data_IF_169083774515
#
_entry.id   IF_169083774515
#
_cell.length_a   1.000
_cell.length_b   1.000
_cell.length_c   1.000
_cell.angle_alpha   90.00
_cell.angle_beta   90.00
_cell.angle_gamma   90.00
#
_symmetry.space_group_name_H-M   'P 1'
#
loop_
_entity.id
_entity.type
_entity.pdbx_description
1 polymer ?
#
# COMPACT_ATOMS: atom_id res chain seq x y z
N UNK A 1 -92.19 -82.75 -76.81
CA UNK A 1 -91.28 -83.16 -75.57
C UNK A 1 -92.63 -84.06 -74.79
N UNK A 2 -92.16 -85.31 -75.07
CA UNK A 2 -92.63 -86.54 -74.40
C UNK A 2 -91.74 -87.23 -72.89
N UNK A 3 -92.07 -87.02 -72.20
CA UNK A 3 -91.49 -88.27 -71.23
C UNK A 3 -91.13 -89.32 -71.82
N UNK A 4 -89.97 -90.16 -72.11
CA UNK A 4 -89.38 -91.54 -73.03
C UNK A 4 -89.24 -92.45 -71.47
N UNK A 5 -88.29 -91.73 -70.68
CA UNK A 5 -87.97 -92.71 -69.58
C UNK A 5 -87.84 -92.21 -68.03
N UNK A 6 -87.89 -92.67 -66.96
CA UNK A 6 -87.88 -92.37 -65.76
C UNK A 6 -86.52 -93.84 -64.82
N UNK A 7 -85.89 -92.60 -64.69
CA UNK A 7 -84.76 -93.42 -63.81
C UNK A 7 -85.10 -93.28 -62.72
N UNK A 8 -85.13 -94.24 -61.44
CA UNK A 8 -85.17 -93.58 -59.86
C UNK A 8 -84.38 -94.82 -59.11
N UNK A 9 -83.48 -94.19 -58.49
CA UNK A 9 -82.46 -94.73 -57.72
C UNK A 9 -82.55 -94.41 -56.12
N UNK A 10 -82.52 -94.97 -54.78
CA UNK A 10 -82.46 -94.54 -53.96
C UNK A 10 -83.73 -93.53 -53.35
N UNK A 11 -85.16 -92.83 -54.51
CA UNK A 11 -86.12 -92.53 -54.11
C UNK A 11 -87.31 -92.98 -53.41
N UNK A 12 -87.56 -92.54 -52.00
CA UNK A 12 -88.86 -93.07 -51.29
C UNK A 12 -88.78 -94.71 -51.52
N UNK A 13 -89.82 -95.27 -52.09
CA UNK A 13 -90.08 -96.80 -52.15
C UNK A 13 -89.06 -97.51 -53.05
N UNK A 14 -88.10 -97.04 -53.92
CA UNK A 14 -87.06 -96.93 -54.73
C UNK A 14 -85.62 -97.67 -54.01
N UNK A 15 -85.88 -98.46 -53.69
CA UNK A 15 -84.09 -98.50 -53.30
C UNK A 15 -83.14 -99.39 -54.19
N UNK A 16 -83.69 -99.71 -55.19
CA UNK A 16 -82.87 -100.56 -56.72
C UNK A 16 -83.30 -99.49 -57.64
N UNK A 17 -81.88 -99.14 -58.55
CA UNK A 17 -82.15 -98.76 -59.98
C UNK A 17 -83.27 -98.78 -60.34
N UNK A 18 -84.51 -98.49 -60.62
CA UNK A 18 -85.50 -98.97 -61.23
C UNK A 18 -85.75 -98.39 -62.67
N UNK A 19 -85.60 -98.68 -63.73
CA UNK A 19 -85.98 -97.73 -65.08
C UNK A 19 -87.04 -97.98 -65.69
N UNK A 20 -88.33 -97.21 -65.22
CA UNK A 20 -89.28 -96.92 -66.48
C UNK A 20 -89.50 -96.60 -67.96
N UNK A 21 -90.01 -97.43 -68.79
CA UNK A 21 -90.11 -96.98 -70.20
C UNK A 21 -91.87 -96.62 -70.23
N UNK A 22 -91.68 -95.22 -70.76
CA UNK A 22 -93.02 -94.28 -71.20
C UNK A 22 -93.53 -94.49 -72.41
N UNK A 23 -94.17 -95.25 -72.96
CA UNK A 23 -94.87 -95.48 -74.31
C UNK A 23 -95.96 -94.34 -74.64
N UNK A 24 -95.46 -94.51 -76.52
CA UNK A 24 -96.65 -93.57 -76.89
C UNK A 24 -98.34 -94.15 -76.23
N UNK A 25 -99.19 -92.77 -76.37
CA UNK A 25 -100.51 -93.00 -75.49
C UNK A 25 -100.60 -93.03 -74.10
N UNK A 26 -101.43 -93.99 -73.58
CA UNK A 26 -101.91 -93.87 -72.35
C UNK A 26 -100.98 -94.91 -71.48
N UNK A 27 -100.40 -94.30 -70.83
CA UNK A 27 -99.30 -95.56 -69.69
C UNK A 27 -100.19 -95.31 -68.23
N UNK A 28 -100.48 -96.35 -68.01
CA UNK A 28 -101.76 -97.11 -66.80
C UNK A 28 -100.46 -97.03 -65.81
N UNK A 29 -100.18 -96.98 -64.59
CA UNK A 29 -99.52 -97.63 -63.26
C UNK A 29 -100.44 -98.16 -62.16
N UNK A 30 -100.72 -99.66 -62.32
CA UNK A 30 -101.54 -100.02 -61.15
C UNK A 30 -101.12 -101.06 -60.16
N UNK A 31 -101.44 -101.52 -59.12
CA UNK A 31 -100.17 -101.91 -58.13
C UNK A 31 -101.35 -101.75 -56.61
N UNK A 32 -100.84 -102.58 -55.80
CA UNK A 32 -101.40 -103.33 -54.16
C UNK A 32 -101.41 -101.23 -53.56
N UNK A 33 -102.27 -101.03 -52.49
CA UNK A 33 -101.69 -99.59 -51.90
C UNK A 33 -100.48 -99.76 -50.75
N UNK A 34 -99.35 -99.17 -50.94
CA UNK A 34 -98.47 -98.66 -50.55
C UNK A 34 -97.09 -99.09 -51.44
N UNK A 35 -97.50 -99.54 -53.09
CA UNK A 35 -96.75 -99.93 -53.73
C UNK A 35 -95.56 -99.29 -54.25
N UNK A 36 -95.79 -97.97 -53.96
CA UNK A 36 -94.81 -96.56 -54.45
C UNK A 36 -95.37 -96.00 -55.83
N UNK A 37 -96.62 -96.20 -56.60
CA UNK A 37 -97.39 -95.60 -57.55
C UNK A 37 -97.63 -94.50 -57.10
N UNK A 38 -97.70 -93.72 -55.95
CA UNK A 38 -97.74 -92.15 -55.99
C UNK A 38 -96.35 -91.86 -55.66
N UNK A 39 -95.01 -92.45 -55.58
CA UNK A 39 -93.79 -91.95 -55.30
C UNK A 39 -93.21 -91.81 -56.90
N UNK A 40 -93.66 -92.45 -57.92
CA UNK A 40 -93.61 -92.27 -59.18
C UNK A 40 -93.64 -90.69 -60.00
N UNK A 41 -94.88 -90.55 -59.54
CA UNK A 41 -95.36 -88.59 -59.59
C UNK A 41 -94.49 -87.85 -58.83
N UNK A 42 -94.18 -88.39 -57.29
CA UNK A 42 -93.33 -87.53 -56.52
C UNK A 42 -92.15 -86.83 -56.95
N UNK A 43 -91.30 -88.11 -57.91
CA UNK A 43 -90.33 -88.20 -58.37
C UNK A 43 -90.23 -87.57 -59.68
N UNK A 44 -90.89 -87.34 -60.50
CA UNK A 44 -91.18 -86.39 -61.35
C UNK A 44 -91.19 -85.27 -61.19
N UNK A 45 -92.06 -84.49 -60.05
CA UNK A 45 -92.20 -83.33 -59.35
C UNK A 45 -90.66 -82.68 -58.94
N UNK A 46 -90.23 -83.63 -58.43
CA UNK A 46 -89.34 -83.43 -57.35
C UNK A 46 -87.97 -82.72 -58.75
N UNK A 47 -87.54 -83.68 -60.03
CA UNK A 47 -86.66 -83.18 -60.77
C UNK A 47 -86.58 -82.08 -61.32
N UNK A 48 -88.49 -81.90 -61.74
CA UNK A 48 -89.04 -80.37 -62.27
C UNK A 48 -88.85 -79.34 -61.11
N UNK A 49 -88.03 -79.76 -60.01
CA UNK A 49 -88.10 -78.24 -59.28
C UNK A 49 -88.02 -78.06 -57.94
N UNK A 50 -90.07 -78.72 -57.93
CA UNK A 50 -90.54 -79.02 -56.08
C UNK A 50 -89.24 -79.01 -55.12
N UNK A 51 -89.80 -78.01 -54.47
CA UNK A 51 -89.02 -77.36 -53.44
C UNK A 51 -89.60 -77.68 -52.22
N UNK A 52 -90.70 -77.74 -51.74
CA UNK A 52 -91.30 -78.51 -50.55
C UNK A 52 -91.32 -79.51 -50.11
N UNK A 53 -90.58 -79.89 -48.62
CA UNK A 53 -91.06 -81.51 -48.64
C UNK A 53 -92.46 -82.04 -48.65
N UNK A 54 -93.34 -80.97 -47.96
CA UNK A 54 -94.85 -80.78 -47.70
C UNK A 54 -95.53 -81.56 -49.26
N UNK A 55 -95.42 -80.66 -50.07
CA UNK A 55 -95.58 -81.24 -51.44
C UNK A 55 -95.37 -82.86 -52.04
N UNK A 56 -93.89 -83.29 -51.34
CA UNK A 56 -93.69 -84.10 -51.77
C UNK A 56 -94.00 -84.95 -50.84
N UNK A 57 -94.74 -84.97 -49.79
CA UNK A 57 -95.38 -86.25 -48.57
C UNK A 57 -94.32 -86.31 -47.80
N UNK A 58 -93.07 -85.20 -47.28
CA UNK A 58 -92.13 -85.72 -46.25
C UNK A 58 -92.44 -84.44 -45.52
N UNK A 59 -91.76 -84.45 -44.12
CA UNK A 59 -91.54 -83.68 -43.56
C UNK A 59 -90.51 -82.86 -43.76
N UNK A 60 -89.61 -83.55 -44.04
CA UNK A 60 -88.01 -82.60 -44.38
C UNK A 60 -87.63 -83.25 -45.75
N UNK A 61 -86.70 -82.30 -46.81
CA UNK A 61 -86.16 -82.53 -47.70
C UNK A 61 -85.96 -84.11 -48.60
N UNK A 62 -84.65 -84.45 -47.35
CA UNK A 62 -83.83 -85.67 -46.98
C UNK A 62 -85.47 -86.69 -47.01
N UNK A 63 -86.10 -86.54 -46.65
CA UNK A 63 -87.26 -87.80 -46.50
C UNK A 63 -87.62 -88.53 -48.12
N UNK A 64 -87.06 -87.60 -49.55
CA UNK A 64 -86.62 -88.43 -50.33
C UNK A 64 -86.16 -89.29 -50.56
N UNK A 65 -84.89 -89.33 -49.59
CA UNK A 65 -84.29 -90.74 -50.48
C UNK A 65 -85.11 -91.88 -48.99
N UNK A 66 -84.44 -93.21 -49.73
CA UNK A 66 -85.01 -94.12 -49.19
C UNK A 66 -84.30 -94.42 -47.43
N UNK A 67 -85.34 -94.81 -46.83
CA UNK A 67 -85.03 -94.77 -44.95
C UNK A 67 -84.91 -96.38 -44.51
N UNK A 68 -84.20 -96.87 -45.42
CA UNK A 68 -84.35 -97.95 -45.37
C UNK A 68 -85.59 -99.44 -44.78
N UNK A 69 -85.45 -100.41 -45.06
CA UNK A 69 -86.23 -101.40 -43.81
C UNK A 69 -85.70 -102.38 -43.22
N UNK A 70 -86.34 -103.30 -42.32
CA UNK A 70 -86.21 -104.01 -41.27
C UNK A 70 -85.00 -104.76 -42.18
N UNK A 71 -84.60 -105.14 -43.35
CA UNK A 71 -84.25 -106.28 -43.91
C UNK A 71 -82.99 -105.52 -44.78
N UNK A 72 -83.08 -104.34 -45.19
CA UNK A 72 -82.21 -103.45 -45.83
C UNK A 72 -82.09 -101.90 -45.47
N UNK A 73 -80.25 -101.39 -45.51
CA UNK A 73 -80.06 -100.42 -45.03
C UNK A 73 -80.48 -98.81 -45.85
N UNK A 74 -80.14 -98.31 -45.25
CA UNK A 74 -80.93 -96.87 -45.42
C UNK A 74 -79.80 -96.34 -46.56
N UNK A 75 -80.01 -96.07 -47.51
CA UNK A 75 -79.56 -95.06 -48.98
C UNK A 75 -78.58 -93.78 -48.61
N UNK A 76 -77.32 -93.61 -48.74
CA UNK A 76 -76.45 -92.21 -48.66
C UNK A 76 -77.31 -91.08 -49.50
N UNK A 77 -77.63 -91.45 -50.52
CA UNK A 77 -78.09 -90.42 -51.40
C UNK A 77 -79.44 -91.01 -52.60
N UNK A 78 -80.31 -90.31 -52.96
CA UNK A 78 -80.72 -90.62 -53.86
C UNK A 78 -81.02 -89.81 -55.65
N UNK A 79 -81.42 -90.22 -56.82
CA UNK A 79 -80.89 -89.47 -57.28
C UNK A 79 -81.95 -90.55 -58.79
N UNK A 80 -82.93 -89.22 -59.48
CA UNK A 80 -83.95 -89.50 -60.11
C UNK A 80 -83.43 -88.69 -61.52
N UNK A 81 -83.69 -89.54 -63.00
CA UNK A 81 -83.42 -88.65 -64.11
C UNK A 81 -84.73 -88.73 -65.05
N UNK A 82 -84.95 -88.02 -65.51
CA UNK A 82 -85.85 -88.10 -66.41
C UNK A 82 -85.96 -87.82 -67.89
N UNK A 83 -85.79 -88.65 -68.87
CA UNK A 83 -85.22 -88.34 -70.31
C UNK A 83 -86.74 -88.02 -71.22
N UNK A 84 -86.50 -86.75 -72.13
CA UNK A 84 -87.94 -86.14 -72.96
C UNK A 84 -87.58 -86.30 -74.39
N UNK A 85 -88.26 -86.60 -74.95
CA UNK A 85 -88.35 -86.41 -76.47
C UNK A 85 -88.32 -85.15 -77.16
N UNK A 86 -86.99 -84.58 -77.65
CA UNK A 86 -87.30 -83.33 -77.77
C UNK A 86 -87.52 -83.16 -79.51
N UNK A 87 -88.07 -83.91 -80.14
CA UNK A 87 -88.47 -83.96 -81.73
C UNK A 87 -89.10 -82.77 -82.15
N UNK A 88 -90.08 -82.34 -81.19
CA UNK A 88 -91.09 -80.99 -81.86
C UNK A 88 -89.93 -80.12 -81.58
N UNK A 89 -89.22 -79.71 -81.16
CA UNK A 89 -87.65 -78.48 -80.72
C UNK A 89 -88.35 -77.82 -79.89
N UNK A 90 -89.77 -78.06 -79.06
CA UNK A 90 -89.93 -77.02 -77.85
C UNK A 90 -88.98 -76.49 -77.16
N UNK A 91 -87.90 -77.20 -76.95
CA UNK A 91 -86.98 -76.90 -76.19
C UNK A 91 -85.94 -76.17 -76.95
N UNK A 92 -85.47 -75.29 -77.08
CA UNK A 92 -84.01 -74.62 -77.48
C UNK A 92 -83.04 -75.31 -77.23
N UNK A 93 -82.75 -76.54 -77.78
CA UNK A 93 -81.22 -77.39 -77.72
C UNK A 93 -81.58 -77.94 -78.84
N UNK A 94 -79.82 -78.09 -79.24
CA UNK A 94 -79.27 -78.97 -80.21
C UNK A 94 -79.40 -80.48 -80.46
N UNK A 95 -79.98 -80.94 -78.86
CA UNK A 95 -80.56 -82.27 -78.51
C UNK A 95 -81.76 -82.84 -78.76
N UNK A 96 -81.59 -84.14 -79.73
CA UNK A 96 -83.06 -84.65 -79.66
C UNK A 96 -84.08 -85.67 -78.85
N UNK A 97 -82.93 -85.92 -77.59
CA UNK A 97 -83.19 -86.12 -75.98
C UNK A 97 -82.60 -85.22 -75.21
N UNK A 98 -83.89 -84.82 -74.34
CA UNK A 98 -83.25 -84.20 -73.19
C UNK A 98 -82.97 -85.05 -71.79
N UNK A 99 -82.25 -85.10 -71.37
CA UNK A 99 -82.40 -86.05 -69.75
C UNK A 99 -82.18 -84.79 -68.57
N UNK A 100 -83.11 -84.87 -67.54
CA UNK A 100 -82.89 -83.98 -66.35
C UNK A 100 -83.05 -84.93 -65.46
N UNK A 101 -81.71 -84.66 -64.71
CA UNK A 101 -81.34 -85.04 -63.41
C UNK A 101 -81.55 -84.41 -62.26
N UNK A 102 -81.77 -85.36 -61.38
CA UNK A 102 -81.56 -84.74 -59.62
C UNK A 102 -81.09 -85.62 -58.61
N UNK A 103 -79.94 -85.10 -57.91
CA UNK A 103 -79.45 -85.73 -57.11
C UNK A 103 -79.49 -85.39 -55.73
N UNK A 104 -79.58 -86.13 -54.78
CA UNK A 104 -79.46 -85.00 -53.21
C UNK A 104 -78.95 -86.52 -52.29
N UNK A 105 -77.74 -85.73 -51.75
CA UNK A 105 -77.57 -86.60 -50.72
C UNK A 105 -77.96 -86.65 -49.15
N UNK A 106 -77.58 -87.36 -47.87
CA UNK A 106 -78.22 -86.62 -46.63
C UNK A 106 -77.58 -85.28 -46.09
N UNK A 107 -76.80 -85.29 -46.90
CA UNK A 107 -76.22 -84.19 -46.13
C UNK A 107 -76.91 -82.30 -46.34
N UNK A 108 -77.92 -82.79 -46.89
CA UNK A 108 -79.41 -81.74 -47.84
C UNK A 108 -78.90 -81.35 -48.60
N UNK A 109 -77.35 -81.41 -49.30
CA UNK A 109 -77.29 -81.27 -50.95
C UNK A 109 -77.82 -81.61 -51.76
N UNK A 110 -78.58 -80.78 -52.63
CA UNK A 110 -79.15 -81.08 -53.97
C UNK A 110 -78.03 -80.59 -54.78
N UNK A 111 -77.84 -81.53 -56.43
CA UNK A 111 -77.18 -81.70 -57.24
C UNK A 111 -78.11 -81.77 -58.47
N UNK A 112 -77.79 -80.61 -59.66
CA UNK A 112 -79.01 -80.74 -60.78
C UNK A 112 -78.38 -80.77 -61.98
N UNK A 113 -78.87 -81.50 -62.90
CA UNK A 113 -78.05 -82.34 -64.06
C UNK A 113 -79.13 -82.33 -65.49
N UNK A 114 -78.21 -81.37 -66.77
CA UNK A 114 -78.90 -81.50 -67.70
C UNK A 114 -78.08 -82.24 -68.88
N UNK A 115 -78.68 -83.38 -69.63
CA UNK A 115 -77.86 -84.24 -70.31
C UNK A 115 -76.34 -84.74 -69.58
N UNK A 116 -76.06 -84.99 -68.47
CA UNK A 116 -75.01 -85.09 -67.58
C UNK A 116 -74.45 -84.03 -67.11
N UNK A 117 -74.73 -82.95 -67.23
CA UNK A 117 -73.91 -81.48 -67.13
C UNK A 117 -74.49 -81.06 -65.67
N UNK A 118 -73.87 -80.70 -64.68
CA UNK A 118 -74.33 -79.95 -63.55
C UNK A 118 -74.48 -78.33 -64.08
N UNK A 119 -75.97 -78.35 -63.33
CA UNK A 119 -76.33 -76.62 -63.82
C UNK A 119 -77.06 -76.26 -62.44
N UNK A 120 -77.69 -75.35 -62.65
CA UNK A 120 -78.41 -74.47 -61.23
C UNK A 120 -79.57 -75.08 -61.40
N UNK A 121 -80.68 -75.24 -60.17
CA UNK A 121 -82.39 -75.09 -60.19
C UNK A 121 -82.56 -73.74 -61.18
N UNK A 122 -81.90 -72.96 -61.41
CA UNK A 122 -82.66 -71.61 -62.13
C UNK A 122 -82.32 -72.04 -63.90
N UNK A 123 -81.31 -72.40 -64.14
CA UNK A 123 -81.48 -73.41 -65.23
C UNK A 123 -82.29 -74.28 -66.21
N UNK A 124 -82.84 -75.12 -65.27
CA UNK A 124 -83.86 -76.09 -64.96
C UNK A 124 -84.88 -75.42 -65.06
N UNK A 125 -85.20 -74.71 -63.94
CA UNK A 125 -86.46 -73.73 -64.47
C UNK A 125 -87.09 -73.01 -65.37
N UNK A 126 -85.41 -72.11 -66.26
CA UNK A 126 -85.90 -71.60 -67.66
C UNK A 126 -86.22 -72.24 -68.47
N UNK A 127 -85.47 -73.61 -68.35
CA UNK A 127 -85.83 -74.67 -69.73
C UNK A 127 -87.32 -74.94 -69.55
N UNK A 128 -87.68 -74.97 -68.67
CA UNK A 128 -88.93 -76.33 -68.81
C UNK A 128 -90.19 -74.96 -68.81
N UNK A 129 -89.65 -73.57 -68.77
CA UNK A 129 -90.71 -72.75 -68.26
C UNK A 129 -91.44 -72.39 -69.24
N UNK A 130 -91.24 -72.69 -70.73
CA UNK A 130 -91.82 -72.36 -71.97
C UNK A 130 -92.72 -73.80 -72.46
N UNK A 131 -92.31 -75.54 -71.54
CA UNK A 131 -93.16 -76.55 -71.87
C UNK A 131 -94.45 -76.60 -71.25
N UNK A 132 -94.58 -75.81 -70.09
CA UNK A 132 -95.98 -76.80 -69.02
C UNK A 132 -95.70 -77.46 -68.35
N UNK A 133 -94.27 -78.16 -68.18
CA UNK A 133 -94.07 -79.52 -67.37
C UNK A 133 -93.20 -78.84 -66.35
N UNK A 134 -93.23 -77.86 -65.74
CA UNK A 134 -92.67 -77.01 -64.59
C UNK A 134 -92.95 -77.30 -63.12
N UNK A 135 -92.81 -76.61 -62.10
CA UNK A 135 -93.34 -76.65 -60.52
C UNK A 135 -94.73 -76.58 -60.57
N UNK A 136 -94.95 -74.90 -61.18
CA UNK A 136 -96.20 -74.45 -61.51
C UNK A 136 -97.16 -74.94 -62.72
N UNK A 137 -96.87 -75.83 -63.08
CA UNK A 137 -97.47 -76.39 -64.50
C UNK A 137 -98.69 -77.06 -64.50
N UNK A 138 -99.63 -77.08 -64.88
CA UNK A 138 -100.63 -77.56 -65.08
C UNK A 138 -100.50 -79.24 -65.51
N UNK A 139 -99.39 -79.51 -66.00
CA UNK A 139 -98.95 -81.08 -66.47
C UNK A 139 -98.85 -82.26 -65.53
N UNK A 140 -99.09 -81.71 -63.99
CA UNK A 140 -98.60 -82.88 -62.82
C UNK A 140 -100.21 -82.47 -62.04
N UNK A 141 -101.02 -82.79 -61.77
CA UNK A 141 -101.79 -82.86 -61.09
C UNK A 141 -101.87 -83.80 -59.83
N UNK A 142 -101.94 -83.31 -58.69
CA UNK A 142 -101.56 -83.91 -57.51
C UNK A 142 -103.26 -84.56 -57.06
N UNK A 143 -103.52 -85.65 -56.25
CA UNK A 143 -104.24 -85.40 -55.10
C UNK A 143 -105.03 -84.71 -54.54
N UNK A 144 -106.31 -83.68 -54.69
CA UNK A 144 -107.10 -82.70 -53.48
C UNK A 144 -106.32 -81.43 -54.72
N UNK A 145 -105.47 -81.54 -55.49
CA UNK A 145 -105.14 -80.26 -56.32
C UNK A 145 -106.29 -79.42 -57.21
N UNK A 146 -106.88 -80.03 -57.76
CA UNK A 146 -107.74 -79.69 -58.28
C UNK A 146 -108.79 -78.87 -57.47
N UNK A 147 -109.17 -79.67 -56.31
CA UNK A 147 -110.14 -79.04 -54.95
C UNK A 147 -109.32 -77.03 -54.98
N UNK A 148 -107.99 -77.37 -54.43
CA UNK A 148 -107.68 -76.49 -54.24
C UNK A 148 -107.19 -75.28 -54.89
N UNK A 149 -107.26 -75.42 -56.52
CA UNK A 149 -107.37 -74.44 -57.36
C UNK A 149 -108.49 -73.93 -57.42
N UNK A 150 -109.94 -74.68 -56.95
CA UNK A 150 -111.58 -74.51 -57.35
C UNK A 150 -111.74 -73.22 -55.84
N UNK A 151 -110.75 -73.99 -55.00
CA UNK A 151 -110.81 -72.91 -53.20
C UNK A 151 -110.53 -72.04 -53.45
N UNK A 152 -108.85 -71.91 -53.91
CA UNK A 152 -108.17 -70.68 -53.85
C UNK A 152 -108.47 -69.41 -54.01
N UNK A 153 -107.92 -68.71 -53.78
CA UNK A 153 -108.29 -67.13 -53.85
C UNK A 153 -108.11 -66.76 -55.43
N UNK A 154 -108.54 -65.71 -55.83
CA UNK A 154 -109.21 -64.82 -57.51
C UNK A 154 -107.36 -64.68 -57.50
N UNK A 155 -106.77 -64.23 -56.78
CA UNK A 155 -105.20 -63.86 -57.19
C UNK A 155 -104.33 -65.05 -57.81
N UNK A 156 -104.64 -65.92 -56.76
CA UNK A 156 -103.75 -67.40 -56.92
C UNK A 156 -104.11 -68.32 -58.08
N UNK A 157 -105.54 -68.04 -57.91
CA UNK A 157 -106.26 -68.72 -59.06
C UNK A 157 -105.75 -67.94 -60.57
N UNK A 158 -106.00 -66.73 -60.20
CA UNK A 158 -105.39 -66.28 -61.70
C UNK A 158 -103.94 -66.39 -62.04
N UNK A 159 -102.88 -66.08 -61.23
CA UNK A 159 -102.01 -67.28 -61.60
C UNK A 159 -101.79 -68.77 -62.37
N UNK A 160 -102.39 -69.28 -61.97
CA UNK A 160 -102.93 -70.69 -62.90
C UNK A 160 -103.02 -70.34 -64.46
N UNK A 161 -104.05 -69.43 -64.59
CA UNK A 161 -104.81 -68.79 -66.11
C UNK A 161 -103.13 -68.29 -66.82
N UNK A 162 -102.60 -67.42 -65.82
CA UNK A 162 -101.66 -66.81 -66.80
C UNK A 162 -100.46 -67.47 -67.12
N UNK A 163 -100.19 -68.37 -66.51
CA UNK A 163 -99.62 -69.59 -66.55
C UNK A 163 -99.83 -70.23 -67.72
N UNK A 164 -101.07 -71.11 -68.05
CA UNK A 164 -101.84 -71.52 -69.15
C UNK A 164 -101.80 -70.90 -70.50
N UNK A 165 -101.99 -69.70 -69.87
CA UNK A 165 -101.80 -68.81 -71.18
C UNK A 165 -100.51 -67.70 -71.75
N UNK A 166 -98.93 -68.15 -70.59
CA UNK A 166 -97.96 -68.40 -71.57
C UNK A 166 -97.17 -66.76 -70.68
N UNK A 167 -98.17 -66.15 -70.34
CA UNK A 167 -97.82 -64.44 -70.14
C UNK A 167 -97.03 -63.96 -68.90
N UNK A 168 -96.67 -65.33 -68.18
CA UNK A 168 -95.89 -65.48 -67.21
C UNK A 168 -94.49 -64.89 -66.91
N UNK A 169 -94.08 -65.32 -68.35
CA UNK A 169 -92.45 -65.13 -68.37
C UNK A 169 -91.98 -63.36 -68.80
N UNK A 170 -92.90 -62.59 -69.52
CA UNK A 170 -93.46 -61.53 -69.85
C UNK A 170 -93.79 -60.55 -68.51
N UNK A 171 -94.35 -60.82 -67.67
CA UNK A 171 -94.77 -60.64 -66.50
C UNK A 171 -93.44 -60.24 -65.35
N UNK A 172 -92.56 -61.73 -65.36
CA UNK A 172 -91.49 -61.61 -64.32
C UNK A 172 -90.26 -60.93 -64.89
N UNK A 173 -90.05 -60.67 -66.60
CA UNK A 173 -88.95 -60.10 -66.84
C UNK A 173 -88.94 -58.36 -66.96
N UNK A 174 -90.37 -57.96 -66.95
CA UNK A 174 -90.79 -56.50 -66.65
C UNK A 174 -90.51 -56.04 -64.89
N UNK A 175 -91.00 -56.72 -64.40
CA UNK A 175 -90.49 -56.96 -62.81
C UNK A 175 -89.37 -56.60 -62.51
N UNK A 176 -88.67 -57.63 -63.19
CA UNK A 176 -87.19 -57.92 -62.77
C UNK A 176 -86.49 -56.15 -63.31
N UNK A 177 -87.02 -55.62 -64.64
CA UNK A 177 -86.15 -55.05 -65.65
C UNK A 177 -86.64 -53.85 -64.11
N UNK A 178 -87.90 -53.11 -63.80
CA UNK A 178 -88.83 -51.89 -62.79
C UNK A 178 -87.62 -52.06 -61.94
N UNK A 179 -87.58 -53.32 -61.13
CA UNK A 179 -86.58 -53.18 -60.05
C UNK A 179 -85.10 -52.75 -60.23
N UNK A 180 -84.83 -53.15 -61.21
CA UNK A 180 -82.93 -52.73 -61.93
C UNK A 180 -83.38 -51.36 -61.94
N UNK A 181 -83.91 -50.64 -62.89
CA UNK A 181 -84.19 -49.19 -63.15
C UNK A 181 -84.27 -47.88 -61.68
N UNK A 182 -84.76 -48.78 -61.10
CA UNK A 182 -85.35 -48.40 -59.43
C UNK A 182 -84.40 -48.20 -58.78
N UNK A 183 -83.06 -49.25 -58.81
CA UNK A 183 -81.65 -49.31 -58.03
C UNK A 183 -80.66 -48.20 -59.12
N UNK A 184 -80.87 -48.59 -60.54
CA UNK A 184 -80.27 -47.58 -60.97
C UNK A 184 -80.32 -46.09 -61.04
N UNK A 185 -81.74 -45.76 -60.48
CA UNK A 185 -81.84 -44.12 -60.22
C UNK A 185 -81.64 -43.93 -58.85
N UNK A 186 -82.01 -44.64 -57.86
CA UNK A 186 -81.04 -44.76 -56.04
C UNK A 186 -79.60 -44.52 -56.41
N UNK A 187 -79.13 -44.95 -57.15
CA UNK A 187 -77.53 -44.81 -57.24
C UNK A 187 -77.02 -43.18 -58.20
N UNK A 188 -77.64 -43.25 -58.95
CA UNK A 188 -77.41 -41.46 -59.58
C UNK A 188 -77.49 -40.68 -58.83
N UNK A 189 -78.89 -40.47 -58.13
CA UNK A 189 -79.44 -39.69 -57.01
C UNK A 189 -77.82 -39.33 -56.06
N UNK A 190 -77.59 -41.05 -55.78
CA UNK A 190 -76.22 -40.68 -54.40
C UNK A 190 -75.31 -40.50 -55.94
N UNK A 191 -74.81 -40.54 -56.71
CA UNK A 191 -73.39 -39.60 -57.13
C UNK A 191 -73.59 -37.71 -57.29
N UNK A 192 -75.00 -37.87 -57.84
CA UNK A 192 -75.16 -36.60 -58.02
C UNK A 192 -75.14 -35.55 -56.14
N UNK A 193 -75.55 -36.39 -55.28
CA UNK A 193 -75.36 -35.70 -54.04
C UNK A 193 -73.61 -35.70 -53.36
N UNK A 194 -72.94 -36.41 -54.17
CA UNK A 194 -71.63 -36.41 -54.10
C UNK A 194 -70.77 -35.16 -54.68
N UNK A 195 -71.14 -35.44 -55.90
CA UNK A 195 -70.62 -34.17 -57.05
C UNK A 195 -71.14 -32.96 -56.50
N UNK A 196 -72.40 -32.66 -55.68
CA UNK A 196 -72.75 -31.57 -54.90
C UNK A 196 -71.97 -31.38 -53.75
N UNK A 197 -71.43 -32.21 -53.10
CA UNK A 197 -70.42 -31.85 -52.20
C UNK A 197 -69.06 -31.57 -52.31
N UNK A 198 -68.75 -32.52 -53.05
CA UNK A 198 -67.00 -32.18 -53.87
C UNK A 198 -66.88 -30.67 -54.42
N UNK A 199 -68.12 -30.41 -55.17
CA UNK A 199 -68.55 -28.96 -55.79
C UNK A 199 -68.03 -27.98 -55.14
N UNK A 200 -68.73 -28.11 -53.53
CA UNK A 200 -68.95 -27.26 -52.67
C UNK A 200 -67.13 -27.15 -51.66
N UNK A 201 -66.30 -28.22 -52.07
CA UNK A 201 -65.16 -28.27 -51.55
C UNK A 201 -64.57 -27.39 -52.23
N UNK A 202 -64.14 -27.70 -53.68
CA UNK A 202 -63.64 -27.01 -54.43
C UNK A 202 -63.06 -25.62 -54.47
N UNK A 203 -64.03 -24.66 -54.57
CA UNK A 203 -64.32 -23.21 -54.27
C UNK A 203 -63.04 -22.59 -53.51
N UNK A 204 -63.47 -23.39 -51.51
CA UNK A 204 -62.50 -22.89 -50.56
C UNK A 204 -61.10 -23.25 -50.83
N UNK A 205 -61.15 -24.69 -51.30
CA UNK A 205 -59.75 -25.14 -51.93
C UNK A 205 -58.80 -24.31 -53.01
N UNK A 206 -59.75 -23.95 -53.48
CA UNK A 206 -59.02 -22.86 -54.35
C UNK A 206 -58.56 -21.66 -53.62
N UNK A 207 -59.21 -21.36 -53.01
CA UNK A 207 -59.01 -19.89 -52.28
C UNK A 207 -57.92 -20.08 -51.38
N UNK A 208 -57.66 -21.37 -51.15
CA UNK A 208 -56.59 -22.08 -49.98
C UNK A 208 -55.05 -22.04 -50.90
N UNK A 209 -55.71 -22.75 -51.88
CA UNK A 209 -54.57 -22.60 -52.51
C UNK A 209 -53.65 -21.26 -53.31
N UNK A 210 -54.57 -20.37 -53.71
CA UNK A 210 -54.13 -18.99 -54.35
C UNK A 210 -53.91 -18.38 -53.05
N UNK A 211 -54.05 -18.30 -51.86
CA UNK A 211 -53.47 -17.81 -50.28
C UNK A 211 -52.05 -18.21 -50.42
N UNK A 212 -52.06 -19.69 -50.36
CA UNK A 212 -50.69 -20.43 -50.14
C UNK A 212 -49.70 -19.75 -51.48
N UNK A 213 -49.97 -19.75 -52.24
CA UNK A 213 -48.97 -19.11 -53.81
C UNK A 213 -48.52 -17.97 -53.52
N UNK A 214 -49.85 -17.21 -53.15
CA UNK A 214 -49.37 -15.16 -52.27
C UNK A 214 -48.67 -15.51 -51.28
N UNK A 215 -48.56 -16.32 -50.15
CA UNK A 215 -47.91 -16.75 -49.03
C UNK A 215 -46.35 -16.65 -49.48
N UNK A 216 -46.30 -17.50 -50.34
CA UNK A 216 -45.03 -18.51 -50.93
C UNK A 216 -44.05 -17.56 -51.33
N UNK A 217 -45.10 -16.50 -52.48
CA UNK A 217 -44.20 -15.25 -53.48
C UNK A 217 -43.60 -14.10 -52.09
N UNK A 218 -44.48 -14.48 -51.37
CA UNK A 218 -44.22 -12.90 -50.09
C UNK A 218 -42.86 -13.47 -49.23
N UNK A 219 -43.19 -14.61 -48.95
CA UNK A 219 -42.03 -15.21 -47.89
C UNK A 219 -40.73 -15.07 -48.84
N UNK A 220 -40.61 -15.81 -50.04
CA UNK A 220 -39.54 -15.58 -51.26
C UNK A 220 -39.00 -14.18 -50.93
N UNK A 221 -39.75 -13.11 -51.35
CA UNK A 221 -39.22 -11.57 -51.19
C UNK A 221 -38.81 -11.36 -49.97
N UNK A 222 -39.54 -11.80 -48.79
CA UNK A 222 -39.25 -11.40 -47.67
C UNK A 222 -37.38 -12.36 -47.49
N UNK A 223 -37.24 -13.40 -47.71
CA UNK A 223 -35.93 -13.91 -47.03
C UNK A 223 -35.07 -12.87 -48.28
N UNK A 224 -35.07 -12.83 -49.31
CA UNK A 224 -34.34 -11.82 -50.26
C UNK A 224 -34.36 -10.55 -49.52
N UNK A 225 -34.76 -9.95 -49.27
CA UNK A 225 -34.97 -8.64 -48.50
C UNK A 225 -33.99 -8.65 -47.30
N UNK A 226 -34.39 -10.02 -46.72
CA UNK A 226 -33.78 -10.31 -45.28
C UNK A 226 -32.22 -10.31 -45.55
N UNK A 227 -31.89 -11.16 -46.36
CA UNK A 227 -30.55 -11.80 -46.96
C UNK A 227 -29.23 -10.25 -47.43
N UNK A 228 -30.77 -9.82 -47.69
CA UNK A 228 -29.35 -8.12 -48.21
C UNK A 228 -29.45 -7.02 -47.07
N UNK A 229 -30.60 -7.03 -46.16
CA UNK A 229 -30.05 -6.45 -44.78
C UNK A 229 -29.76 -7.16 -44.22
N UNK A 230 -29.01 -8.44 -43.95
CA UNK A 230 -28.01 -8.82 -43.28
C UNK A 230 -26.54 -8.84 -43.95
N UNK A 231 -26.63 -8.72 -45.53
CA UNK A 231 -25.21 -8.65 -46.26
C UNK A 231 -25.16 -6.91 -45.58
N UNK A 232 -26.30 -5.85 -45.50
CA UNK A 232 -25.43 -4.50 -45.49
C UNK A 232 -25.06 -4.58 -44.03
N UNK A 233 -25.62 -5.01 -42.97
CA UNK A 233 -25.46 -4.86 -41.76
C UNK A 233 -23.88 -5.47 -41.38
N UNK A 234 -23.62 -6.62 -42.11
CA UNK A 234 -22.12 -7.28 -42.04
C UNK A 234 -21.54 -6.42 -42.50
N UNK A 235 -21.54 -5.74 -43.76
CA UNK A 235 -20.49 -4.89 -44.42
C UNK A 235 -19.98 -3.70 -43.14
N UNK A 236 -21.41 -2.94 -42.91
CA UNK A 236 -21.35 -1.93 -41.66
C UNK A 236 -20.94 -2.17 -40.43
N UNK A 237 -20.84 -3.47 -39.94
CA UNK A 237 -20.14 -4.06 -38.88
C UNK A 237 -18.31 -4.18 -39.53
N UNK A 238 -18.56 -4.81 -40.03
CA UNK A 238 -16.74 -5.24 -40.61
C UNK A 238 -16.02 -3.71 -41.36
N UNK A 239 -16.80 -2.75 -41.32
CA UNK A 239 -16.35 -1.51 -41.61
C UNK A 239 -15.79 -0.47 -40.35
N UNK A 240 -16.70 -0.91 -39.37
CA UNK A 240 -16.64 -0.17 -38.14
C UNK A 240 -15.57 -1.34 -37.41
N UNK A 241 -15.83 -2.32 -37.79
CA UNK A 241 -14.43 -2.89 -36.64
C UNK A 241 -13.25 -2.78 -37.47
N UNK A 242 -12.78 -2.69 -38.39
CA UNK A 242 -12.00 -2.40 -39.46
C UNK A 242 -11.65 -0.99 -38.86
N UNK A 243 -12.40 0.64 -38.39
CA UNK A 243 -11.99 1.37 -38.40
C UNK A 243 -11.37 1.09 -36.42
N UNK A 244 -12.51 0.66 -35.76
CA UNK A 244 -12.10 0.71 -34.50
C UNK A 244 -10.43 0.07 -33.97
N UNK A 245 -10.01 -0.65 -35.18
CA UNK A 245 -8.79 -1.96 -35.28
C UNK A 245 -7.58 -0.67 -35.72
N UNK A 246 -8.26 0.58 -36.31
CA UNK A 246 -6.58 1.32 -36.83
C UNK A 246 -7.10 2.30 -35.73
N UNK A 247 -8.41 2.50 -34.97
CA UNK A 247 -8.20 3.64 -33.94
C UNK A 247 -7.45 2.86 -32.59
N UNK A 248 -7.23 1.72 -32.17
CA UNK A 248 -6.84 0.94 -31.20
C UNK A 248 -4.92 0.94 -31.43
N UNK A 249 -4.96 0.40 -33.03
CA UNK A 249 -2.82 0.32 -33.45
C UNK A 249 -2.74 1.88 -33.05
N UNK A 250 -3.66 3.02 -33.44
CA UNK A 250 -2.92 3.97 -33.28
C UNK A 250 -2.36 4.47 -31.78
N UNK A 251 -3.80 4.16 -31.19
CA UNK A 251 -3.93 4.64 -29.36
C UNK A 251 -2.47 3.63 -28.61
N UNK A 252 -2.39 2.05 -29.11
CA UNK A 252 -1.61 1.37 -28.77
C UNK A 252 -0.12 1.93 -28.93
N UNK A 253 0.28 2.99 -30.33
CA UNK A 253 1.32 3.54 -30.61
C UNK A 253 1.53 4.45 -30.25
N UNK A 254 0.22 5.03 -29.42
CA UNK A 254 1.11 6.48 -28.46
C UNK A 254 1.20 6.18 -27.39
N UNK A 255 0.21 4.88 -26.90
CA UNK A 255 0.73 4.38 -24.88
C UNK A 255 2.06 3.81 -25.14
N UNK A 256 2.98 3.35 -26.38
CA UNK A 256 4.34 2.84 -26.49
C UNK A 256 4.89 4.30 -26.18
N UNK A 257 5.28 5.26 -27.15
CA UNK A 257 5.55 6.50 -27.41
C UNK A 257 5.39 7.38 -26.25
N UNK A 258 4.67 7.02 -25.38
CA UNK A 258 4.37 8.10 -23.93
C UNK A 258 5.42 7.09 -22.91
N UNK A 259 5.06 5.58 -23.40
CA UNK A 259 5.52 4.70 -22.19
C UNK A 259 7.24 4.96 -22.51
N UNK A 260 7.70 5.08 -23.59
CA UNK A 260 9.00 5.48 -23.80
C UNK A 260 9.78 6.47 -23.31
N UNK A 261 9.34 7.82 -23.63
CA UNK A 261 9.09 9.17 -23.30
C UNK A 261 9.17 9.59 -21.72
N UNK A 262 7.89 8.63 -20.90
CA UNK A 262 8.39 8.50 -19.65
C UNK A 262 9.16 7.88 -18.71
N UNK A 263 10.07 6.86 -19.66
CA UNK A 263 11.41 6.02 -19.42
C UNK A 263 12.42 7.06 -19.54
N UNK A 264 12.60 7.59 -20.61
CA UNK A 264 13.46 8.61 -20.65
C UNK A 264 13.59 9.87 -19.90
N UNK A 265 12.72 10.03 -19.57
CA UNK A 265 12.66 11.39 -18.50
C UNK A 265 12.79 10.98 -17.02
N UNK A 266 12.26 9.34 -16.50
CA UNK A 266 12.56 8.82 -15.13
C UNK A 266 14.21 8.36 -15.48
N UNK A 267 15.04 8.34 -16.14
CA UNK A 267 16.22 8.10 -16.42
C UNK A 267 16.98 9.82 -16.27
N UNK A 268 16.48 10.37 -16.65
CA UNK A 268 16.71 12.05 -16.84
C UNK A 268 16.73 12.52 -15.22
N UNK A 269 15.77 12.14 -14.54
CA UNK A 269 15.74 12.38 -13.26
C UNK A 269 16.51 11.65 -12.04
N UNK A 270 16.43 9.88 -12.53
CA UNK A 270 17.45 9.56 -11.71
C UNK A 270 18.80 9.96 -12.11
N UNK A 271 19.62 10.83 -13.18
CA UNK A 271 20.90 10.99 -13.58
C UNK A 271 21.22 12.70 -12.92
N UNK A 272 19.73 13.14 -12.77
CA UNK A 272 19.75 15.04 -12.04
C UNK A 272 20.06 14.37 -10.79
N UNK A 273 19.22 13.57 -10.11
CA UNK A 273 19.37 13.14 -8.78
C UNK A 273 20.21 12.50 -8.35
N UNK A 274 20.86 11.57 -9.02
CA UNK A 274 22.45 11.83 -8.55
C UNK A 274 23.60 12.71 -8.86
N UNK A 275 23.48 13.50 -9.65
CA UNK A 275 24.33 14.62 -9.71
C UNK A 275 23.72 15.36 -8.81
N UNK A 276 22.77 15.61 -8.29
CA UNK A 276 22.43 16.46 -7.23
C UNK A 276 23.43 15.53 -5.77
N UNK A 277 23.02 14.58 -5.56
CA UNK A 277 23.86 14.01 -4.25
C UNK A 277 25.50 14.16 -4.10
N UNK A 278 25.67 13.74 -5.85
CA UNK A 278 26.80 14.03 -5.54
C UNK A 278 27.36 15.91 -5.70
N UNK A 279 26.73 16.69 -5.80
CA UNK A 279 26.70 18.08 -5.37
C UNK A 279 26.76 18.31 -4.20
N UNK A 280 25.67 17.47 -3.37
CA UNK A 280 25.54 18.29 -1.67
C UNK A 280 26.77 17.20 -1.26
N UNK A 281 27.31 16.38 -1.88
CA UNK A 281 28.54 15.71 -0.64
C UNK A 281 29.81 16.73 -1.59
N UNK A 282 30.01 17.11 -2.26
CA UNK A 282 30.42 18.54 -2.71
C UNK A 282 30.99 19.46 -1.81
N UNK A 283 29.34 19.95 -2.00
CA UNK A 283 29.18 21.21 -0.90
C UNK A 283 29.27 21.02 0.41
N UNK A 284 28.91 19.93 1.19
CA UNK A 284 29.09 19.60 2.74
C UNK A 284 31.03 19.22 2.68
N UNK A 285 31.71 18.52 1.56
CA UNK A 285 33.09 18.36 1.54
C UNK A 285 32.99 20.23 1.75
N UNK A 286 33.38 20.93 0.47
CA UNK A 286 33.34 22.50 0.69
C UNK A 286 33.47 23.03 1.98
N UNK A 287 32.15 22.77 2.78
CA UNK A 287 31.57 23.75 3.95
C UNK A 287 32.90 22.99 5.18
N UNK A 288 33.63 21.57 5.06
CA UNK A 288 34.15 21.46 6.20
C UNK A 288 35.63 21.41 5.46
N UNK A 289 35.82 21.54 4.96
CA UNK A 289 37.10 22.11 4.31
C UNK A 289 37.15 23.72 4.65
N UNK A 290 35.79 24.75 4.37
CA UNK A 290 35.75 25.87 4.70
C UNK A 290 35.88 26.06 6.68
N UNK A 291 35.25 25.13 7.04
CA UNK A 291 35.11 25.43 8.22
C UNK A 291 36.46 25.00 9.06
N UNK A 292 37.25 24.01 8.48
CA UNK A 292 39.07 24.00 8.78
C UNK A 292 39.67 25.10 8.50
N UNK A 293 39.67 25.45 7.54
CA UNK A 293 40.14 26.57 6.83
C UNK A 293 39.45 27.98 8.10
N UNK A 294 38.66 27.65 8.29
CA UNK A 294 37.98 29.04 9.35
C UNK A 294 38.96 29.18 10.57
N UNK A 295 38.52 27.56 11.47
CA UNK A 295 39.40 27.74 12.18
C UNK A 295 40.44 27.64 12.67
N UNK A 296 41.29 27.10 11.20
CA UNK A 296 43.11 27.76 11.21
C UNK A 296 42.83 28.94 11.08
N UNK A 297 42.11 30.25 10.37
CA UNK A 297 42.51 31.26 10.27
C UNK A 297 41.89 32.20 11.74
N UNK A 298 41.44 31.82 12.31
CA UNK A 298 40.94 32.00 13.70
C UNK A 298 42.37 31.67 14.66
N UNK A 299 43.02 30.63 14.04
CA UNK A 299 43.95 30.09 15.33
C UNK A 299 45.07 30.77 15.04
N UNK A 300 45.33 31.08 13.95
CA UNK A 300 46.80 31.93 12.86
C UNK A 300 46.21 33.75 13.59
N UNK A 301 44.78 33.98 13.39
CA UNK A 301 44.54 35.55 14.38
C UNK A 301 44.57 35.53 15.45
N UNK A 302 44.22 34.94 16.54
CA UNK A 302 44.50 34.11 17.91
C UNK A 302 46.24 34.42 17.98
N UNK A 303 46.93 33.43 17.45
CA UNK A 303 48.30 33.57 17.06
C UNK A 303 48.88 34.87 17.24
N UNK A 304 48.41 35.72 16.04
CA UNK A 304 48.65 37.21 15.38
C UNK A 304 48.64 37.66 16.99
N UNK A 305 47.11 37.84 17.55
CA UNK A 305 46.85 38.56 18.55
C UNK A 305 48.01 38.41 19.99
N UNK A 306 48.05 37.10 20.26
CA UNK A 306 49.26 36.89 21.34
C UNK A 306 50.62 37.35 21.11
N UNK A 307 50.99 37.39 19.57
CA UNK A 307 52.56 37.83 19.46
C UNK A 307 52.26 39.42 19.35
N UNK A 308 51.34 40.21 18.44
CA UNK A 308 51.19 41.11 19.07
C UNK A 308 50.74 41.96 20.32
N UNK A 309 50.15 41.27 21.56
CA UNK A 309 50.55 41.19 22.54
C UNK A 309 51.54 41.42 23.35
N UNK A 310 52.35 40.09 22.69
CA UNK A 310 53.94 40.30 23.13
C UNK A 310 54.32 41.35 22.43
N UNK A 311 54.32 41.67 21.38
CA UNK A 311 55.02 42.86 20.81
C UNK A 311 55.16 44.04 21.37
N UNK A 312 53.70 44.17 22.21
CA UNK A 312 53.41 45.48 22.65
C UNK A 312 53.34 45.80 24.41
N UNK A 313 53.42 44.13 24.66
CA UNK A 313 54.85 44.05 26.06
C UNK A 313 56.22 44.02 26.04
N UNK A 314 56.87 43.91 24.73
CA UNK A 314 57.69 44.37 24.43
C UNK A 314 58.32 45.42 24.27
N UNK A 315 58.01 46.18 23.58
CA UNK A 315 57.82 47.86 23.31
C UNK A 315 57.46 48.37 24.64
N UNK A 316 56.44 47.80 25.31
CA UNK A 316 56.30 48.66 26.83
C UNK A 316 57.82 48.22 27.56
N UNK A 317 58.26 47.29 27.60
CA UNK A 317 59.22 47.21 28.53
C UNK A 317 60.70 47.61 27.85
N UNK A 318 60.68 47.66 26.48
CA UNK A 318 61.54 48.85 25.51
C UNK A 318 61.49 50.02 26.18
N UNK A 319 60.25 50.71 26.31
CA UNK A 319 59.69 51.78 26.76
C UNK A 319 60.34 52.48 28.01
N UNK A 320 60.13 51.63 29.05
CA UNK A 320 60.51 51.44 30.11
C UNK A 320 62.19 51.27 30.20
N UNK A 321 62.58 50.46 29.79
CA UNK A 321 64.19 50.10 29.72
C UNK A 321 64.71 52.03 29.41
N UNK A 322 64.21 52.30 28.24
CA UNK A 322 64.70 53.67 27.63
C UNK A 322 64.71 54.69 28.49
N UNK A 323 63.36 54.27 29.27
CA UNK A 323 62.93 55.75 30.36
C UNK A 323 63.53 55.38 31.68
N UNK A 324 64.04 54.17 31.98
CA UNK A 324 65.06 53.70 32.67
C UNK A 324 66.33 54.29 32.68
N UNK A 325 66.98 54.26 31.07
CA UNK A 325 67.90 54.33 30.68
C UNK A 325 68.06 56.11 30.62
N UNK A 326 67.11 56.73 30.66
CA UNK A 326 67.15 57.81 30.10
C UNK A 326 67.04 59.00 31.41
N UNK A 327 66.32 58.30 32.23
CA UNK A 327 66.60 58.91 33.92
C UNK A 327 68.10 58.31 34.85
N UNK A 328 68.53 57.65 33.93
CA UNK A 328 69.78 57.16 34.43
C UNK A 328 71.11 58.21 33.96
N UNK A 329 71.05 58.37 32.42
CA UNK A 329 71.68 59.59 31.91
C UNK A 329 71.68 60.52 32.59
N UNK A 330 70.21 61.06 33.21
CA UNK A 330 70.01 62.48 33.42
C UNK A 330 70.94 62.24 34.48
N UNK A 331 70.32 61.28 35.32
CA UNK A 331 71.25 61.14 36.90
C UNK A 331 72.49 60.84 36.39
N UNK A 332 73.41 60.77 35.45
CA UNK A 332 74.69 60.46 35.42
C UNK A 332 75.42 62.11 35.45
N UNK A 333 74.98 63.20 33.89
CA UNK A 333 74.89 63.68 34.03
C UNK A 333 74.53 64.97 35.26
N UNK A 334 73.82 64.77 36.15
CA UNK A 334 73.53 65.21 37.23
C UNK A 334 74.90 65.27 38.06
N UNK A 335 75.49 63.52 38.32
CA UNK A 335 76.31 63.55 38.87
C UNK A 335 77.95 63.85 38.14
N UNK A 336 77.70 63.85 37.09
CA UNK A 336 78.95 64.70 36.37
C UNK A 336 78.77 66.01 36.41
N UNK A 337 78.07 66.94 36.18
CA UNK A 337 77.90 68.36 36.97
C UNK A 337 78.51 68.31 38.63
N UNK A 338 77.81 67.20 39.17
CA UNK A 338 78.12 67.61 40.94
C UNK A 338 79.93 67.08 41.04
N UNK A 339 80.22 66.59 40.07
CA UNK A 339 81.70 66.00 40.25
C UNK A 339 82.37 67.27 39.76
N UNK A 340 82.38 67.83 38.26
CA UNK A 340 82.75 69.27 37.65
C UNK A 340 82.94 70.21 38.44
N UNK A 341 81.83 69.99 39.67
CA UNK A 341 81.87 71.46 40.47
C UNK A 341 82.44 71.26 41.71
N UNK A 342 82.43 69.75 41.88
CA UNK A 342 83.35 69.25 43.26
C UNK A 342 85.22 69.28 42.85
N UNK A 343 84.92 69.19 41.63
CA UNK A 343 86.63 69.16 41.25
C UNK A 343 86.78 71.15 41.08
N UNK A 344 86.23 71.71 41.08
CA UNK A 344 86.63 73.26 40.84
C UNK A 344 86.60 73.39 42.15
N UNK A 345 85.69 73.06 43.19
CA UNK A 345 85.67 73.56 44.56
C UNK A 345 87.35 72.83 44.92
N UNK A 346 87.94 71.53 44.98
CA UNK A 346 88.67 70.81 45.39
C UNK A 346 90.40 71.56 44.50
N UNK A 347 90.38 71.84 43.89
CA UNK A 347 91.28 72.92 43.06
C UNK A 347 91.49 74.38 43.96
N UNK A 348 90.29 75.02 44.03
CA UNK A 348 90.11 76.09 44.59
C UNK A 348 91.01 75.55 46.11
N UNK A 349 90.24 74.46 46.81
CA UNK A 349 91.08 74.20 48.06
C UNK A 349 92.59 73.95 48.42
N UNK A 350 92.62 73.23 47.25
CA UNK A 350 94.12 72.56 47.07
C UNK A 350 95.06 73.75 47.26
N UNK A 351 94.86 75.23 46.09
CA UNK A 351 95.66 76.17 45.90
C UNK A 351 95.81 77.04 47.40
N UNK A 352 94.47 77.23 48.01
CA UNK A 352 94.29 77.56 49.32
C UNK A 352 95.31 76.39 50.52
N UNK A 353 95.26 75.57 49.98
CA UNK A 353 95.84 74.49 50.93
C UNK A 353 97.42 74.52 50.67
N UNK A 354 98.19 75.16 49.53
CA UNK A 354 99.43 75.22 49.17
C UNK A 354 99.99 76.36 49.74
N UNK A 355 99.07 77.89 49.52
CA UNK A 355 99.68 78.51 50.50
C UNK A 355 99.56 79.19 51.82
N UNK A 356 99.08 78.07 52.37
CA UNK A 356 98.80 77.69 53.97
C UNK A 356 99.85 76.87 54.47
N UNK A 357 100.04 76.08 53.81
CA UNK A 357 101.37 74.96 53.63
C UNK A 357 102.75 75.30 53.84
N UNK A 358 102.94 76.75 52.84
CA UNK A 358 104.03 77.49 52.66
C UNK A 358 104.15 78.34 53.73
N UNK A 359 103.12 78.86 54.06
CA UNK A 359 103.27 79.78 55.34
C UNK A 359 103.19 79.24 56.24
N UNK A 360 103.14 77.96 56.79
CA UNK A 360 103.06 77.29 58.15
C UNK A 360 104.73 76.20 58.12
N UNK A 361 105.37 76.38 57.39
CA UNK A 361 106.55 75.72 57.19
C UNK A 361 107.57 76.93 57.33
N UNK A 362 106.99 78.01 56.96
CA UNK A 362 107.72 79.82 57.17
C UNK A 362 107.23 80.03 58.82
N UNK A 363 106.39 80.02 59.58
CA UNK A 363 106.39 79.77 61.15
C UNK A 363 106.55 79.01 61.53
N UNK A 364 106.87 77.66 61.11
CA UNK A 364 107.52 76.60 62.17
C UNK A 364 108.94 77.03 62.28
N UNK A 365 109.71 77.33 61.33
CA UNK A 365 110.95 77.46 61.35
C UNK A 365 111.31 78.94 62.20
N UNK A 366 110.58 80.03 62.15
CA UNK A 366 110.18 81.15 62.86
C UNK A 366 109.92 80.80 64.33
N UNK A 367 109.25 79.84 64.46
CA UNK A 367 108.44 79.39 66.18
C UNK A 367 110.00 78.62 66.51
N UNK A 368 111.02 77.84 66.04
CA UNK A 368 111.76 77.21 66.51
C UNK A 368 112.66 77.99 66.93
N UNK A 369 113.44 79.09 65.76
CA UNK A 369 114.26 80.15 66.30
C UNK A 369 113.63 80.86 67.16
N UNK A 370 112.55 81.62 67.46
CA UNK A 370 111.79 81.78 68.98
C UNK A 370 111.95 81.43 70.05
N UNK A 371 111.68 79.81 70.05
CA UNK A 371 112.19 78.97 71.35
C UNK A 371 113.21 78.61 72.29
N UNK A 372 114.63 78.68 70.84
CA UNK A 372 116.25 78.81 71.14
C UNK A 372 116.04 79.65 71.51
N UNK A 373 115.22 80.95 71.22
CA UNK A 373 115.77 82.58 71.73
C UNK A 373 115.55 82.73 73.26
N UNK A 374 114.06 81.98 73.65
CA UNK A 374 113.15 82.18 74.40
C UNK A 374 113.97 80.99 75.72
N UNK A 375 114.51 80.12 75.47
CA UNK A 375 115.31 79.21 76.26
C UNK A 375 116.23 79.73 76.90
N UNK A 376 117.19 80.49 75.86
CA UNK A 376 118.57 81.08 76.17
C UNK A 376 118.11 82.29 77.14
N UNK A 377 117.13 82.81 77.04
CA UNK A 377 116.34 83.87 78.08
C UNK A 377 116.06 83.50 79.36
N UNK A 378 115.03 82.50 79.27
CA UNK A 378 115.26 81.87 80.59
C UNK A 378 116.04 81.20 81.40
N UNK A 379 117.26 80.86 80.89
CA UNK A 379 118.36 80.51 81.25
C UNK A 379 118.93 81.14 82.39
N UNK A 380 119.14 82.75 81.11
CA UNK A 380 119.86 83.89 81.94
C UNK A 380 118.82 84.59 82.69
N UNK A 381 117.16 84.60 82.87
CA UNK A 381 116.64 85.04 83.86
C UNK A 381 117.15 84.33 85.22
N UNK A 382 116.78 83.01 85.03
CA UNK A 382 117.08 82.01 86.55
C UNK A 382 118.06 82.32 86.71
N UNK A 383 119.29 82.40 86.13
CA UNK A 383 120.96 82.54 86.64
C UNK A 383 121.12 84.20 87.28
N UNK A 384 119.78 85.06 86.98
CA UNK A 384 120.07 86.45 87.15
C UNK A 384 118.95 86.42 88.60
N UNK A 385 117.81 85.80 88.89
CA UNK A 385 117.48 85.87 90.03
C UNK A 385 117.94 85.08 90.91
N UNK A 386 119.06 83.89 90.69
CA UNK A 386 119.62 83.10 91.80
C UNK A 386 120.75 84.39 92.31
N UNK A 387 121.06 85.36 91.24
CA UNK A 387 122.23 86.03 91.76
C UNK A 387 121.74 87.24 92.53
N UNK A 388 120.03 87.53 92.02
CA UNK A 388 119.43 88.71 92.64
C UNK A 388 118.87 88.26 94.20
N UNK A 389 118.81 86.73 94.23
CA UNK A 389 118.35 86.04 95.55
C UNK A 389 120.12 86.45 96.56
N UNK A 390 120.83 85.61 95.83
CA UNK A 390 122.42 85.71 96.94
C UNK A 390 122.70 86.97 96.76
N UNK A 391 122.29 88.19 95.72
CA UNK A 391 122.70 89.68 96.29
C UNK A 391 121.39 90.08 97.45
N UNK A 392 120.47 89.75 97.76
CA UNK A 392 118.94 89.75 98.62
C UNK A 392 119.62 89.29 99.65
N UNK A 393 120.58 88.25 100.09
CA UNK A 393 120.97 87.41 100.93
C UNK A 393 122.16 88.71 101.75
N UNK A 394 123.40 88.31 100.65
CA UNK A 394 124.30 89.70 101.28
C UNK A 394 123.71 91.31 101.61
N UNK A 395 122.72 91.83 100.88
CA UNK A 395 121.78 92.95 101.21
C UNK A 395 121.40 92.57 102.93
N UNK A 396 120.43 91.50 103.52
CA UNK A 396 120.28 91.22 104.77
C UNK A 396 121.17 90.92 105.70
N UNK A 397 122.45 90.44 105.08
CA UNK A 397 123.44 90.18 106.14
C UNK A 397 124.22 91.75 106.20
N UNK A 398 124.09 92.60 105.35
CA UNK A 398 124.89 94.06 105.16
C UNK A 398 123.99 95.20 105.86
N UNK A 399 122.30 94.83 105.60
CA UNK A 399 121.26 95.47 106.62
C UNK A 399 121.29 95.18 108.52
N UNK A 400 121.70 93.89 108.68
CA UNK A 400 121.86 93.17 109.95
C UNK A 400 123.10 94.05 110.32
N UNK A 401 124.42 94.07 109.76
CA UNK A 401 126.01 94.66 110.01
C UNK A 401 125.40 95.89 109.86
N UNK A 402 125.01 96.83 109.28
CA UNK A 402 124.38 98.31 109.71
C UNK A 402 123.50 98.31 110.68
N UNK A 403 122.78 97.73 110.88
CA UNK A 403 121.36 98.53 112.26
C UNK A 403 122.37 97.63 113.57
N UNK A 404 123.50 96.80 113.59
CA UNK A 404 124.32 97.12 114.71
C UNK A 404 125.75 97.64 115.15
N UNK A 405 125.41 98.44 113.76
CA UNK A 405 126.87 99.56 113.24
C UNK A 405 125.79 100.89 113.85
N UNK A 406 124.51 101.28 113.85
CA UNK A 406 123.85 102.04 113.85
C UNK A 406 123.41 101.99 115.43
N UNK A 407 123.34 101.19 116.20
CA UNK A 407 123.39 100.74 117.40
C UNK A 407 124.85 101.05 118.52
N UNK A 408 125.85 101.21 117.76
CA UNK A 408 126.90 101.76 118.60
C UNK A 408 127.16 102.86 117.90
N UNK A 409 126.72 104.06 116.75
CA UNK A 409 126.88 104.72 116.81
C UNK A 409 125.57 105.83 117.32
N UNK A 410 124.59 105.08 117.78
CA UNK A 410 123.39 106.30 118.94
C UNK A 410 123.90 105.98 120.28
N UNK A 411 124.86 105.25 120.80
CA UNK A 411 125.52 104.58 121.90
C UNK A 411 126.85 105.66 121.85
N UNK A 412 127.54 106.02 120.73
CA UNK A 412 128.54 106.94 120.93
C UNK A 412 128.02 108.62 121.31
N UNK A 413 126.86 108.95 120.62
CA UNK A 413 126.39 109.69 120.68
C UNK A 413 125.91 110.37 121.80
N UNK A 414 125.11 109.61 123.07
CA UNK A 414 125.13 109.50 123.91
C UNK A 414 126.09 110.00 124.78
N UNK A 415 127.14 109.64 124.55
CA UNK A 415 128.73 109.59 125.11
C UNK A 415 129.33 111.42 124.92
N UNK A 416 128.97 111.76 123.99
CA UNK A 416 129.02 113.06 123.39
C UNK A 416 128.36 114.11 123.70
N UNK A 417 127.12 113.72 123.62
CA UNK A 417 126.06 114.42 124.53
C UNK A 417 126.18 115.14 126.13
N UNK A 418 126.18 113.84 126.67
CA UNK A 418 127.07 114.63 128.12
C UNK A 418 128.05 114.88 128.33
N UNK A 419 129.32 114.73 127.89
CA UNK A 419 130.74 115.37 127.24
C UNK A 419 130.29 116.97 127.24
N UNK A 420 129.09 117.36 126.41
CA UNK A 420 129.03 118.77 126.08
C UNK A 420 127.94 119.62 127.18
N UNK A 421 127.57 118.98 128.19
CA UNK A 421 126.75 119.43 129.38
C UNK A 421 127.64 119.63 130.23
N UNK A 422 129.01 119.05 130.70
CA UNK A 422 130.34 119.17 130.97
C UNK A 422 130.98 120.55 130.64
N UNK A 423 130.50 121.10 129.52
CA UNK A 423 131.22 122.40 129.16
C UNK A 423 130.64 123.29 128.89
N UNK A 424 129.38 123.71 129.51
CA UNK A 424 127.95 124.43 129.24
C UNK A 424 128.26 125.08 130.71
N UNK A 425 127.69 124.32 131.80
CA UNK A 425 127.68 124.95 133.35
C UNK A 425 129.16 125.73 133.87
N UNK A 426 130.20 124.58 132.98
CA UNK A 426 131.49 125.48 133.76
C UNK A 426 131.47 127.15 132.56
N UNK A 427 131.04 127.34 131.93
CA UNK A 427 130.61 128.75 131.22
C UNK A 427 130.22 129.44 132.11
N UNK A 428 129.04 128.89 132.50
CA UNK A 428 127.91 130.29 133.59
C UNK A 428 128.60 130.76 135.12
N UNK A 429 129.85 129.66 135.26
CA UNK A 429 130.70 130.19 136.74
C UNK A 429 131.07 131.50 135.68
N UNK A 430 131.23 131.65 134.69
CA UNK A 430 132.57 132.77 134.02
C UNK A 430 132.12 133.98 133.98
N UNK A 431 130.81 133.95 133.00
CA UNK A 431 129.70 134.57 132.30
C UNK A 431 129.89 136.07 133.47
N UNK A 432 128.55 135.79 134.57
CA UNK A 432 128.32 137.27 135.04
C UNK A 432 128.48 137.11 136.71
N UNK A 433 129.45 137.12 137.04
CA UNK A 433 130.24 137.70 138.31
C UNK A 433 130.98 138.93 137.74
N UNK A 434 130.51 139.03 136.22
CA UNK A 434 131.02 140.60 135.37
C UNK A 434 129.83 141.27 135.70
N UNK A 435 128.75 141.10 135.85
CA UNK A 435 127.60 142.21 136.27
C UNK A 435 127.29 142.10 137.63
N UNK A 436 128.68 142.71 138.27
CA UNK A 436 128.77 142.78 139.94
C UNK A 436 128.36 144.39 139.99
N UNK A 437 128.00 145.30 138.47
CA UNK A 437 127.99 146.74 138.63
C UNK A 437 127.17 147.63 137.87
N UNK A 438 126.49 147.14 136.92
CA UNK A 438 125.86 147.50 135.74
C UNK A 438 124.43 147.54 136.25
N UNK A 439 123.51 147.96 137.32
CA UNK A 439 123.21 149.00 137.42
C UNK A 439 121.68 148.58 137.27
N UNK A 440 121.25 149.05 138.60
CA UNK A 440 119.90 149.12 138.62
C UNK A 440 118.33 147.89 138.40
N UNK A 441 117.42 148.13 138.87
CA UNK A 441 116.45 149.05 138.76
C UNK A 441 115.66 147.81 137.54
N UNK A 442 114.66 147.26 136.93
CA UNK A 442 114.11 146.89 138.13
C UNK A 442 113.20 145.78 137.35
N UNK A 443 112.35 144.80 137.88
CA UNK A 443 112.65 144.44 139.62
C UNK A 443 111.53 142.98 139.55
N UNK A 444 112.14 141.61 140.54
CA UNK A 444 111.01 140.76 141.08
C UNK A 444 110.67 139.66 140.37
N UNK A 445 111.02 138.22 141.51
CA UNK A 445 111.74 137.69 142.38
C UNK A 445 111.31 136.23 142.13
N UNK A 446 112.39 135.57 143.44
CA UNK A 446 112.94 134.87 144.16
C UNK A 446 113.22 133.25 143.55
N UNK A 447 113.30 132.07 143.93
CA UNK A 447 114.92 131.49 144.61
C UNK A 447 114.90 130.59 144.60
N UNK A 448 116.36 130.16 143.85
CA UNK A 448 117.60 129.87 145.46
C UNK A 448 117.72 128.43 145.56
N UNK A 449 119.02 128.01 144.63
CA UNK A 449 119.61 127.23 145.54
C UNK A 449 119.61 125.88 146.27
N UNK A 450 120.59 125.23 147.17
CA UNK A 450 121.81 124.94 146.92
C UNK A 450 122.27 123.43 147.48
N UNK A 451 123.11 122.99 146.88
CA UNK A 451 124.53 122.64 147.70
C UNK A 451 124.40 120.89 147.45
N UNK A 452 125.86 120.56 148.02
CA UNK A 452 126.53 119.41 148.84
C UNK A 452 127.08 118.03 148.36
N UNK A 453 128.33 117.88 148.37
CA UNK A 453 128.36 116.57 149.26
C UNK A 453 129.61 115.48 148.27
N UNK A 454 130.75 115.04 149.32
CA UNK A 454 131.00 113.71 149.57
C UNK A 454 131.72 112.81 148.36
N UNK A 455 132.44 111.38 148.46
CA UNK A 455 133.50 111.54 149.81
C UNK A 455 134.11 110.15 149.54
N UNK A 456 135.66 109.81 150.12
CA UNK A 456 136.54 109.02 150.58
C UNK A 456 137.15 107.68 149.42
N UNK A 457 138.61 108.13 149.59
CA UNK A 457 139.70 106.48 149.26
C UNK A 457 140.07 107.27 148.25
N UNK A 458 141.32 107.51 148.10
CA UNK A 458 142.64 108.22 146.99
C UNK A 458 143.91 107.20 147.62
N UNK A 459 145.11 107.80 146.30
CA UNK A 459 146.19 108.35 146.76
C UNK A 459 147.84 108.03 145.73
N UNK A 460 148.22 108.97 145.96
CA UNK A 460 149.50 109.51 144.99
C UNK A 460 150.50 108.78 144.72
N UNK A 461 151.41 108.39 143.97
CA UNK A 461 152.81 108.57 143.07
C UNK A 461 152.73 108.35 141.88
N UNK A 462 153.22 109.39 140.76
CA UNK A 462 153.45 109.35 139.46
C UNK A 462 154.12 108.38 138.89
N UNK A 463 153.49 107.39 137.72
CA UNK A 463 153.91 106.86 137.15
C UNK A 463 153.93 106.49 135.03
N UNK A 464 154.86 107.45 134.60
CA UNK A 464 155.68 107.23 133.18
C UNK A 464 154.18 107.55 132.55
N UNK A 465 154.38 109.33 132.05
CA UNK A 465 153.89 110.14 130.92
C UNK A 465 155.37 109.35 130.44
N UNK A 466 154.93 109.41 128.78
CA UNK A 466 154.46 110.78 127.76
C UNK A 466 155.86 110.40 126.77
N UNK A 467 155.29 110.65 125.44
CA UNK A 467 154.54 111.72 124.88
C UNK A 467 155.16 111.36 123.20
N UNK A 468 153.85 112.44 122.25
CA UNK A 468 154.53 112.97 121.12
C UNK A 468 154.98 111.45 120.13
N UNK A 469 154.04 110.98 119.47
CA UNK A 469 154.44 110.46 118.10
C UNK A 469 154.28 110.97 116.64
N UNK A 470 155.00 111.65 116.14
CA UNK A 470 155.62 113.07 115.99
C UNK A 470 154.68 113.34 114.55
N UNK A 471 154.37 114.66 115.04
CA UNK A 471 155.31 115.74 115.38
C UNK A 471 155.73 115.71 117.27
#
# INVERSE_FOLDING_TARGET
MRLTKIEINGFKSFEKKTEIFINRGITGIVGPNGSGKSNIADAIRWVLGEQSSKNLRGTKMEDVIFNGTQNRPKKAFCEVYLSFDNEDGRIASDYSEITIGRKMFRSGESEYYLNGNSVRLKDILEIIRDTGIGKEGYSIVGQGRIDEILSSKPVARRKVFEEAAGVMKFRTRKEESEHKLERTQENLTRVEDILGELSGQIGPLQEQAEKTKAYLELFERQKFLDMNLYAQNYERIQKRVQKLSEELAELEAAIEAEQSGFGSSAMETEELSGRLEQLEQDLAQAREELSGLGAEAERMAGEKKLLAERMLAVDRELGRLEEERSAGLAQAEELAGQVEELQEKQGTILEQMRGVDAALAEALAQKAEQEDKQGRKNRRREELRQRQFSLLAETAEKQSELSALEMKEENFASRTQEAREQQEEKREQEAELRSHLEEHRAGAGAGAAPGAGALRAELCRPQAGSASAGL
#
